data_IF_015076755021
#
_entry.id   IF_015076755021
#
_cell.length_a   1.000
_cell.length_b   1.000
_cell.length_c   1.000
_cell.angle_alpha   90.00
_cell.angle_beta   90.00
_cell.angle_gamma   90.00
#
_symmetry.space_group_name_H-M   'P 1'
#
loop_
_entity.id
_entity.type
_entity.pdbx_description
1 polymer ?
#
# COMPACT_ATOMS: atom_id res chain seq x y z
N UNK A 1 0.25 2.00 43.70
CA UNK A 1 0.01 2.64 42.84
C UNK A 1 -0.54 3.64 42.01
N UNK A 2 -0.18 4.91 41.92
CA UNK A 2 -0.82 5.99 42.20
C UNK A 2 -0.78 6.30 41.01
N UNK A 3 -2.41 6.95 40.24
CA UNK A 3 -2.75 7.19 39.01
C UNK A 3 -2.03 8.76 38.76
N UNK A 4 -1.22 8.66 38.30
CA UNK A 4 -0.82 10.32 37.69
C UNK A 4 -1.37 10.67 36.91
N UNK A 5 -2.56 11.59 37.15
CA UNK A 5 -3.51 12.51 36.10
C UNK A 5 -2.33 13.93 35.83
N UNK A 6 -2.27 13.49 34.42
CA UNK A 6 -1.45 14.86 34.04
C UNK A 6 -2.28 15.97 33.57
N UNK A 7 -2.62 16.97 34.37
CA UNK A 7 -3.41 18.10 34.07
C UNK A 7 -2.54 18.92 32.54
N UNK A 8 -3.43 18.77 31.77
CA UNK A 8 -3.22 19.96 30.47
C UNK A 8 -3.40 21.15 30.81
N UNK A 9 -2.41 22.11 30.88
CA UNK A 9 -2.40 23.46 30.71
C UNK A 9 -2.76 24.22 29.32
N UNK A 10 -4.36 24.30 29.48
CA UNK A 10 -4.69 24.96 28.23
C UNK A 10 -4.43 26.39 28.81
N UNK A 11 -3.40 27.31 27.79
CA UNK A 11 -3.67 28.85 27.75
C UNK A 11 -2.83 29.09 26.51
N UNK A 12 -3.67 29.97 25.43
CA UNK A 12 -2.94 30.35 24.80
C UNK A 12 -2.14 30.32 23.84
N UNK A 13 -2.55 29.67 22.32
CA UNK A 13 -2.46 30.25 21.16
C UNK A 13 -3.41 29.85 20.24
N UNK A 14 -4.84 30.23 20.49
CA UNK A 14 -5.60 31.07 19.48
C UNK A 14 -5.16 31.92 18.43
N UNK A 15 -4.69 31.94 17.13
CA UNK A 15 -4.43 33.29 16.37
C UNK A 15 -2.30 32.87 16.29
N UNK A 16 -2.02 32.40 14.97
CA UNK A 16 -1.32 33.01 13.86
C UNK A 16 -1.48 31.92 12.75
N UNK A 17 -1.66 32.54 11.82
CA UNK A 17 -1.33 31.50 11.17
C UNK A 17 0.13 31.31 10.48
N UNK A 18 0.31 30.17 10.94
CA UNK A 18 1.57 29.54 10.75
C UNK A 18 2.02 28.39 11.73
N UNK A 19 2.50 27.53 11.09
CA UNK A 19 2.72 26.20 11.88
C UNK A 19 3.52 26.49 12.78
N UNK A 20 3.42 26.71 14.31
CA UNK A 20 4.68 26.92 15.46
C UNK A 20 4.80 25.28 16.09
N UNK A 21 6.34 25.19 16.11
CA UNK A 21 6.46 24.11 16.60
C UNK A 21 6.16 24.39 18.38
N UNK A 22 5.45 23.88 18.68
CA UNK A 22 5.21 24.14 20.33
C UNK A 22 6.58 22.83 20.77
N UNK A 23 7.68 23.09 21.33
CA UNK A 23 8.56 22.31 22.30
C UNK A 23 8.47 22.26 23.53
N UNK A 24 8.05 21.40 24.52
CA UNK A 24 8.04 21.41 25.90
C UNK A 24 8.56 20.49 26.23
N UNK A 25 9.74 21.15 26.76
CA UNK A 25 10.68 20.31 27.51
C UNK A 25 10.37 20.15 29.07
N UNK A 26 9.62 19.05 29.51
CA UNK A 26 10.15 18.58 30.66
C UNK A 26 11.32 18.17 31.33
N UNK A 27 12.06 18.85 32.09
CA UNK A 27 13.18 18.70 33.11
C UNK A 27 12.82 18.24 34.09
N UNK A 28 13.51 17.37 34.30
CA UNK A 28 13.19 16.43 35.71
C UNK A 28 14.85 16.33 37.04
N UNK A 29 14.78 17.58 37.50
CA UNK A 29 15.94 17.36 38.10
C UNK A 29 16.19 16.27 39.57
N UNK A 30 17.18 15.58 39.93
CA UNK A 30 17.10 14.88 40.74
C UNK A 30 18.56 14.66 41.28
N UNK A 31 18.60 15.58 42.45
CA UNK A 31 19.34 16.04 42.92
C UNK A 31 20.44 15.51 44.26
N UNK A 32 21.75 13.84 44.89
CA UNK A 32 22.52 14.57 45.80
C UNK A 32 23.38 13.05 45.63
N UNK A 33 24.21 13.10 45.28
CA UNK A 33 25.63 12.62 45.28
C UNK A 33 25.61 10.71 45.90
N UNK A 34 27.07 10.65 46.40
CA UNK A 34 27.94 9.93 44.79
C UNK A 34 28.53 8.40 45.11
N UNK A 35 27.46 7.18 44.49
CA UNK A 35 28.27 6.12 44.17
C UNK A 35 27.90 5.65 42.95
N UNK A 36 28.34 5.30 41.62
CA UNK A 36 28.27 5.09 40.17
C UNK A 36 26.90 4.74 40.02
N UNK A 37 25.94 5.59 39.39
CA UNK A 37 24.85 5.71 37.98
C UNK A 37 25.16 6.32 36.88
N UNK A 38 25.41 6.02 36.23
CA UNK A 38 25.47 5.95 34.63
C UNK A 38 24.36 5.43 33.59
N UNK A 39 22.98 5.79 33.52
CA UNK A 39 22.29 5.84 32.95
C UNK A 39 21.01 6.55 32.99
N UNK A 40 21.07 7.83 32.97
CA UNK A 40 20.15 9.08 33.01
C UNK A 40 18.76 8.49 31.51
N UNK A 41 17.95 7.85 32.50
CA UNK A 41 16.50 7.65 31.77
C UNK A 41 15.80 9.58 31.36
N UNK A 42 16.19 10.22 30.76
CA UNK A 42 15.35 11.37 30.13
C UNK A 42 14.43 10.94 29.11
N UNK A 43 13.13 11.50 29.23
CA UNK A 43 12.38 11.77 27.90
C UNK A 43 12.05 13.10 27.65
N UNK A 44 12.65 13.51 25.87
CA UNK A 44 12.16 14.38 25.37
C UNK A 44 10.46 14.34 24.96
N UNK A 45 9.93 15.30 24.55
CA UNK A 45 8.27 15.35 24.13
C UNK A 45 8.32 16.22 22.74
N UNK A 46 8.17 16.08 21.84
CA UNK A 46 7.78 17.12 20.64
C UNK A 46 6.48 16.78 20.30
N UNK A 47 5.58 17.85 19.67
CA UNK A 47 4.55 17.97 19.88
C UNK A 47 4.23 18.61 18.58
N UNK A 48 3.57 18.11 17.31
CA UNK A 48 3.53 18.67 15.58
C UNK A 48 2.57 18.85 15.18
N UNK A 49 2.36 19.40 14.29
CA UNK A 49 0.77 19.81 14.23
C UNK A 49 0.92 18.97 12.38
N UNK A 50 0.03 18.10 12.41
CA UNK A 50 0.35 17.15 10.50
C UNK A 50 -0.52 17.70 9.93
N UNK A 51 -1.91 18.46 10.23
CA UNK A 51 -2.76 19.02 9.67
C UNK A 51 -3.73 19.83 10.62
N UNK A 52 -3.77 20.96 9.64
CA UNK A 52 -5.16 22.25 9.65
C UNK A 52 -6.20 22.23 8.99
N UNK A 53 -6.86 21.84 9.11
CA UNK A 53 -8.03 21.91 7.88
C UNK A 53 -9.04 22.61 8.33
N UNK A 54 -10.38 23.30 8.25
CA UNK A 54 -11.38 24.14 8.33
C UNK A 54 -12.23 23.42 9.20
N UNK A 55 -11.95 22.54 9.70
CA UNK A 55 -12.60 21.21 10.51
C UNK A 55 -12.20 20.69 12.27
N UNK A 56 -10.49 20.40 11.84
CA UNK A 56 -9.79 19.34 12.77
C UNK A 56 -9.01 19.74 12.68
N UNK A 57 -8.14 20.16 14.10
CA UNK A 57 -6.44 19.64 14.17
C UNK A 57 -5.50 18.46 14.40
N UNK A 58 -4.93 17.99 13.61
CA UNK A 58 -3.95 16.96 14.13
C UNK A 58 -2.49 16.69 14.66
N UNK A 59 -2.68 16.00 15.54
CA UNK A 59 -1.20 16.77 16.16
C UNK A 59 -0.41 15.61 16.51
N UNK A 60 0.67 14.97 16.30
CA UNK A 60 1.77 14.29 17.04
C UNK A 60 2.38 14.22 17.70
N UNK A 61 2.29 14.01 18.64
CA UNK A 61 3.08 13.52 20.29
C UNK A 61 4.30 13.12 19.97
N UNK A 62 5.55 12.71 20.15
CA UNK A 62 6.60 11.83 20.07
C UNK A 62 7.48 11.58 21.21
N UNK A 63 7.70 10.08 22.16
CA UNK A 63 7.88 10.64 23.18
C UNK A 63 9.54 9.88 23.28
N UNK A 64 10.35 10.33 23.33
CA UNK A 64 11.59 9.47 22.86
C UNK A 64 11.76 8.84 24.56
N UNK A 65 12.41 7.79 24.86
CA UNK A 65 13.00 7.11 25.72
C UNK A 65 14.16 6.73 25.96
N UNK A 66 15.38 7.42 26.25
CA UNK A 66 16.68 6.86 25.98
C UNK A 66 17.29 5.90 27.52
N UNK A 67 17.10 5.01 27.35
CA UNK A 67 18.03 4.18 28.37
C UNK A 67 19.04 2.96 28.03
N UNK A 68 20.23 3.22 28.75
CA UNK A 68 21.22 2.46 27.90
C UNK A 68 22.15 2.39 27.11
N UNK A 69 22.12 4.07 26.54
CA UNK A 69 22.32 4.57 25.32
C UNK A 69 21.84 3.60 24.27
N UNK A 70 20.49 3.05 24.61
CA UNK A 70 19.31 3.11 23.06
C UNK A 70 18.30 3.83 23.44
N UNK A 71 17.56 4.32 22.20
CA UNK A 71 16.59 5.45 22.14
C UNK A 71 15.25 4.56 21.59
N UNK A 72 14.17 4.44 22.32
CA UNK A 72 13.13 4.17 21.94
C UNK A 72 11.74 4.95 21.97
N UNK A 73 11.18 5.43 20.55
CA UNK A 73 10.56 6.13 20.29
C UNK A 73 9.45 6.18 20.38
N UNK A 74 8.12 6.97 20.61
CA UNK A 74 7.07 6.17 20.76
C UNK A 74 6.05 7.73 20.35
N UNK A 75 5.44 7.10 19.41
CA UNK A 75 4.41 8.28 18.32
C UNK A 75 3.31 8.07 19.00
N UNK A 76 2.42 9.30 19.64
CA UNK A 76 0.83 8.97 20.11
C UNK A 76 0.37 10.15 18.63
N UNK A 77 -0.83 9.85 18.66
CA UNK A 77 -1.62 11.15 17.95
C UNK A 77 -2.91 11.35 18.25
N UNK A 78 -3.10 12.74 18.49
CA UNK A 78 -4.62 13.95 18.95
C UNK A 78 -5.44 14.39 17.62
N UNK A 79 -6.65 13.92 17.71
CA UNK A 79 -7.34 14.75 17.18
C UNK A 79 -8.43 15.72 17.64
N UNK A 80 -7.83 17.49 17.38
CA UNK A 80 -9.02 18.14 17.90
C UNK A 80 -10.24 18.44 17.05
N UNK A 81 -10.92 18.77 17.23
CA UNK A 81 -11.96 19.98 17.01
C UNK A 81 -11.53 21.25 16.82
N UNK A 82 -12.17 22.23 15.57
CA UNK A 82 -11.92 23.67 16.02
C UNK A 82 -12.09 24.49 17.16
N UNK A 83 -12.82 23.72 17.74
CA UNK A 83 -12.99 24.73 19.16
C UNK A 83 -12.17 24.18 20.34
N UNK A 84 -11.21 23.01 19.61
CA UNK A 84 -10.07 22.80 20.74
C UNK A 84 -10.74 21.10 21.60
N UNK A 85 -11.63 21.04 21.32
CA UNK A 85 -12.28 19.93 22.18
C UNK A 85 -11.35 18.63 21.36
N UNK A 86 -11.25 17.75 22.35
CA UNK A 86 -10.40 16.10 21.76
C UNK A 86 -11.68 15.25 21.06
N UNK A 87 -11.48 15.33 19.88
CA UNK A 87 -12.12 13.97 19.45
C UNK A 87 -11.58 12.63 19.66
N UNK A 88 -10.36 12.08 19.14
CA UNK A 88 -9.52 11.26 19.35
C UNK A 88 -8.11 11.56 19.97
N UNK A 89 -7.84 10.68 21.24
CA UNK A 89 -6.46 10.76 21.89
C UNK A 89 -5.94 9.14 21.60
N UNK A 90 -4.34 8.93 22.26
CA UNK A 90 -3.81 7.93 22.13
C UNK A 90 -3.94 6.95 21.24
N UNK A 91 -3.96 7.95 19.97
CA UNK A 91 -3.69 7.12 18.68
C UNK A 91 -2.60 6.73 18.54
N UNK A 92 -1.95 5.27 18.06
CA UNK A 92 -0.83 5.02 18.07
C UNK A 92 -0.74 4.74 15.88
N UNK A 93 -1.81 5.51 15.38
CA UNK A 93 -1.91 5.78 14.20
C UNK A 93 -2.84 6.38 13.85
N UNK A 94 -2.82 7.32 13.25
CA UNK A 94 -4.48 7.96 12.32
C UNK A 94 -4.20 8.43 10.96
N UNK A 95 -5.37 8.05 10.06
CA UNK A 95 -5.40 8.75 8.84
C UNK A 95 -7.09 9.71 8.65
N UNK A 96 -6.88 10.89 8.45
CA UNK A 96 -8.01 11.25 8.16
C UNK A 96 -8.70 10.92 6.59
N UNK A 97 -9.87 10.93 6.14
CA UNK A 97 -10.30 10.60 5.11
C UNK A 97 -11.74 11.16 5.09
N UNK A 98 -12.28 11.36 3.72
CA UNK A 98 -13.62 12.43 3.59
C UNK A 98 -14.23 11.65 2.54
N UNK A 99 -15.65 11.44 2.66
CA UNK A 99 -16.63 10.71 2.07
C UNK A 99 -17.84 11.54 2.37
N UNK A 100 -18.61 11.85 0.91
CA UNK A 100 -19.71 12.33 1.01
C UNK A 100 -19.91 14.05 2.23
N UNK A 101 -19.11 14.73 1.90
CA UNK A 101 -18.53 15.89 2.58
C UNK A 101 -18.48 15.67 4.24
N UNK A 102 -18.52 14.56 4.84
CA UNK A 102 -18.36 13.79 6.11
C UNK A 102 -17.01 13.78 6.16
N UNK A 103 -15.86 13.92 7.46
CA UNK A 103 -15.09 13.73 7.90
C UNK A 103 -14.68 12.15 8.68
N UNK A 104 -13.88 11.70 8.26
CA UNK A 104 -13.98 10.22 9.18
C UNK A 104 -12.39 10.44 9.88
N UNK A 105 -11.89 9.02 10.55
CA UNK A 105 -10.43 9.04 10.97
C UNK A 105 -10.57 7.47 11.11
N UNK A 106 -9.68 6.56 10.54
CA UNK A 106 -9.01 5.00 10.50
C UNK A 106 -8.00 5.83 11.79
N UNK A 107 -8.15 5.35 12.31
CA UNK A 107 -6.87 5.18 13.70
C UNK A 107 -7.26 3.97 14.40
N UNK A 108 -5.64 3.70 14.90
CA UNK A 108 -5.06 2.33 15.71
C UNK A 108 -5.23 2.52 17.18
N UNK A 109 -5.82 2.49 17.83
CA UNK A 109 -5.34 2.46 19.50
C UNK A 109 -5.35 1.02 20.09
N UNK A 110 -4.93 0.94 21.19
CA UNK A 110 -5.05 -0.57 21.73
C UNK A 110 -4.49 -1.68 20.61
N UNK A 111 -4.01 -1.17 19.97
CA UNK A 111 -3.22 -2.40 18.80
C UNK A 111 -3.92 -2.85 17.79
N UNK A 112 -5.39 -2.21 17.64
CA UNK A 112 -6.62 -2.34 16.59
C UNK A 112 -6.39 -0.86 15.89
N UNK A 113 -7.06 -1.30 14.89
CA UNK A 113 -8.16 -0.18 14.36
C UNK A 113 -9.09 -0.41 13.99
N UNK A 114 -9.78 1.11 14.17
CA UNK A 114 -11.27 1.39 14.28
C UNK A 114 -11.34 2.68 13.22
N UNK A 115 -12.80 2.95 12.90
CA UNK A 115 -13.05 4.15 12.28
C UNK A 115 -14.13 5.46 13.42
N UNK A 116 -13.47 6.23 13.31
CA UNK A 116 -14.28 7.39 13.88
C UNK A 116 -14.83 8.14 13.21
N UNK A 117 -16.00 8.82 13.56
CA UNK A 117 -16.46 10.40 12.63
C UNK A 117 -15.64 11.41 13.21
N UNK A 118 -15.64 12.71 12.44
CA UNK A 118 -15.35 14.01 13.35
C UNK A 118 -15.82 14.13 14.50
N UNK A 119 -17.26 13.76 14.76
CA UNK A 119 -18.17 14.17 16.05
C UNK A 119 -17.48 12.99 17.44
N UNK A 120 -16.53 12.28 16.92
CA UNK A 120 -15.91 10.84 17.84
C UNK A 120 -16.71 9.94 18.22
N UNK A 121 -17.83 9.60 16.88
CA UNK A 121 -18.45 8.57 17.22
C UNK A 121 -17.71 7.25 16.45
N UNK A 122 -17.24 6.49 17.76
CA UNK A 122 -16.14 5.00 17.02
C UNK A 122 -17.13 4.05 15.97
N UNK A 123 -17.02 3.26 15.68
CA UNK A 123 -17.21 2.12 14.85
C UNK A 123 -15.77 0.88 15.04
N UNK A 124 -16.44 -0.26 15.33
CA UNK A 124 -15.73 -1.34 15.44
C UNK A 124 -16.30 -2.70 15.32
N UNK A 125 -17.04 -3.06 14.38
CA UNK A 125 -17.44 -4.22 14.26
C UNK A 125 -16.94 -5.33 13.95
N UNK A 126 -15.15 -5.56 14.17
CA UNK A 126 -14.33 -6.45 13.59
C UNK A 126 -13.27 -6.00 14.68
N UNK A 127 -12.14 -6.94 14.70
CA UNK A 127 -11.07 -6.48 15.69
C UNK A 127 -9.94 -6.37 14.22
N UNK A 128 -10.22 -5.21 13.29
CA UNK A 128 -8.94 -5.46 12.48
C UNK A 128 -7.53 -4.72 13.02
N UNK A 129 -6.96 -5.66 11.92
CA UNK A 129 -5.30 -5.58 12.57
C UNK A 129 -4.68 -4.54 11.40
N UNK A 130 -5.02 -4.10 10.45
CA UNK A 130 -4.60 -3.18 9.62
C UNK A 130 -5.85 -2.32 8.70
N UNK A 131 -6.13 -1.04 8.27
CA UNK A 131 -6.92 -0.32 7.92
C UNK A 131 -5.99 0.56 6.94
N UNK A 132 -6.66 0.56 5.85
CA UNK A 132 -6.02 1.54 4.46
C UNK A 132 -7.28 1.93 3.74
N UNK A 133 -7.39 3.35 3.53
CA UNK A 133 -7.66 3.89 2.48
C UNK A 133 -7.25 3.63 0.94
N UNK A 134 -8.36 2.58 0.45
CA UNK A 134 -7.61 2.64 -0.74
C UNK A 134 -8.20 3.22 -1.89
N UNK A 135 -9.62 3.49 -2.46
CA UNK A 135 -10.61 4.38 -2.74
C UNK A 135 -11.49 5.26 -2.10
N UNK A 136 -12.24 6.18 -2.79
CA UNK A 136 -13.26 6.64 -2.16
C UNK A 136 -14.33 5.39 -1.26
N UNK A 137 -14.39 5.85 -0.03
CA UNK A 137 -15.19 5.10 0.52
C UNK A 137 -14.78 3.30 0.22
N UNK A 138 -13.78 2.88 0.28
CA UNK A 138 -13.69 1.48 0.01
C UNK A 138 -12.07 1.47 1.03
N UNK A 139 -12.23 0.79 2.16
CA UNK A 139 -11.44 0.47 2.70
C UNK A 139 -10.32 -0.79 3.07
N UNK A 140 -9.42 -1.08 2.89
CA UNK A 140 -8.70 -2.40 2.70
C UNK A 140 -8.26 -2.98 4.80
N UNK A 141 -9.31 -3.70 4.93
CA UNK A 141 -8.80 -4.34 6.17
C UNK A 141 -8.45 -5.90 6.23
N UNK A 142 -7.46 -5.95 7.42
CA UNK A 142 -7.14 -7.12 7.66
C UNK A 142 -7.55 -7.66 9.10
N UNK A 143 -8.02 -8.68 9.09
CA UNK A 143 -9.07 -9.52 10.32
C UNK A 143 -8.49 -10.67 9.73
N UNK A 144 -8.02 -11.48 11.67
CA UNK A 144 -7.41 -12.77 11.16
C UNK A 144 -6.74 -13.53 9.94
N UNK A 145 -5.48 -13.05 10.00
CA UNK A 145 -4.74 -12.63 8.68
C UNK A 145 -4.86 -12.80 7.77
N UNK A 146 -6.48 -12.53 7.07
CA UNK A 146 -7.13 -12.21 5.69
C UNK A 146 -7.41 -10.46 5.53
N UNK A 147 -7.34 -10.39 4.11
CA UNK A 147 -7.61 -9.63 3.82
C UNK A 147 -9.31 -9.18 3.08
N UNK A 148 -10.14 -7.95 3.10
CA UNK A 148 -11.39 -7.82 2.36
C UNK A 148 -10.96 -6.15 2.27
N UNK A 149 -12.35 -5.44 1.61
CA UNK A 149 -12.71 -4.71 1.54
C UNK A 149 -14.04 -4.20 2.40
N UNK A 150 -13.99 -3.52 3.30
CA UNK A 150 -15.11 -2.60 3.96
C UNK A 150 -15.35 -1.20 3.23
N UNK A 151 -16.67 -0.74 3.50
CA UNK A 151 -17.02 0.86 3.64
C UNK A 151 -17.02 1.61 4.95
N UNK A 152 -16.71 2.58 4.86
CA UNK A 152 -16.88 3.40 6.15
C UNK A 152 -17.80 3.10 7.47
N UNK A 153 -18.91 2.09 6.57
CA UNK A 153 -20.07 1.60 7.36
C UNK A 153 -20.05 0.38 7.96
N UNK A 154 -18.43 0.04 7.57
CA UNK A 154 -17.93 -1.24 7.70
C UNK A 154 -18.65 -2.43 7.22
N UNK A 155 -19.92 -2.07 6.07
CA UNK A 155 -20.17 -3.18 5.17
C UNK A 155 -19.26 -3.95 3.86
N UNK A 156 -19.65 -5.27 4.42
CA UNK A 156 -18.43 -5.79 3.13
C UNK A 156 -18.61 -5.53 2.04
N UNK A 157 -17.79 -4.70 1.03
CA UNK A 157 -17.65 -4.98 -0.49
C UNK A 157 -17.39 -6.29 -0.78
N UNK A 158 -15.74 -6.40 -0.44
CA UNK A 158 -14.75 -7.20 -0.85
C UNK A 158 -14.91 -8.47 0.34
N UNK A 159 -15.25 -9.51 0.42
CA UNK A 159 -15.63 -10.89 1.96
C UNK A 159 -14.15 -10.62 2.03
N UNK A 160 -13.53 -10.58 3.56
CA UNK A 160 -12.75 -10.99 4.49
C UNK A 160 -12.09 -12.36 4.11
N UNK A 161 -11.73 -12.61 2.64
CA UNK A 161 -10.86 -14.22 2.55
C UNK A 161 -9.72 -14.05 1.33
N UNK A 162 -8.87 -13.25 1.25
CA UNK A 162 -8.05 -13.21 0.78
C UNK A 162 -6.86 -13.41 2.19
N UNK A 163 -5.71 -14.21 1.23
CA UNK A 163 -4.57 -13.99 2.35
C UNK A 163 -3.14 -12.87 1.69
N UNK A 164 -3.10 -12.67 0.53
CA UNK A 164 -2.74 -11.28 0.01
C UNK A 164 -3.40 -10.45 -0.72
N UNK A 165 -3.38 -8.79 -0.25
CA UNK A 165 -3.30 -8.01 -1.13
C UNK A 165 -2.72 -6.74 -0.66
N UNK A 166 -2.26 -6.49 -2.30
CA UNK A 166 -0.63 -6.17 -2.68
C UNK A 166 -0.89 -5.30 -3.80
N UNK A 167 -0.38 -3.73 -3.76
CA UNK A 167 -0.59 -3.10 -4.26
C UNK A 167 0.05 -3.28 -5.95
N UNK A 168 -0.73 -3.29 -6.91
CA UNK A 168 0.17 -3.74 -8.41
C UNK A 168 0.41 -2.37 -9.21
N UNK A 169 -0.69 -1.46 -9.32
CA UNK A 169 -0.73 0.43 -9.71
C UNK A 169 -1.15 1.28 -8.52
N UNK A 170 -1.51 2.05 -9.23
CA UNK A 170 -2.32 3.09 -8.41
C UNK A 170 -3.59 2.30 -8.22
N UNK A 171 -3.99 1.68 -8.94
CA UNK A 171 -5.53 1.36 -9.16
C UNK A 171 -5.88 0.01 -8.56
N UNK A 172 -5.01 -0.83 -9.02
CA UNK A 172 -5.13 -2.18 -9.35
C UNK A 172 -4.35 -3.20 -7.82
N UNK A 173 -4.23 -3.75 -7.66
CA UNK A 173 -4.25 -4.83 -6.24
C UNK A 173 -4.05 -6.48 -6.83
N UNK A 174 -2.78 -7.15 -6.64
CA UNK A 174 -2.86 -8.07 -6.65
C UNK A 174 -3.61 -8.99 -5.19
N UNK A 175 -4.50 -9.98 -5.70
CA UNK A 175 -5.09 -10.69 -4.71
C UNK A 175 -4.63 -12.09 -4.59
N UNK A 176 -4.40 -12.70 -3.71
CA UNK A 176 -4.13 -14.11 -3.28
C UNK A 176 -5.15 -14.87 -2.53
N UNK A 177 -5.89 -15.84 -3.13
CA UNK A 177 -7.24 -16.57 -2.86
C UNK A 177 -6.90 -18.14 -3.09
N UNK A 178 -7.15 -19.00 -1.99
CA UNK A 178 -6.72 -20.38 -2.30
C UNK A 178 -5.31 -20.72 -2.66
N UNK A 179 -3.98 -20.14 -2.94
CA UNK A 179 -2.82 -19.97 -3.40
C UNK A 179 -2.69 -19.57 -4.78
N UNK A 180 -3.66 -19.09 -4.97
CA UNK A 180 -3.69 -18.60 -6.23
C UNK A 180 -4.13 -17.20 -6.38
N UNK A 181 -3.82 -16.52 -7.47
CA UNK A 181 -3.38 -14.72 -8.04
C UNK A 181 -4.49 -14.54 -8.81
N UNK A 182 -4.80 -13.17 -8.37
CA UNK A 182 -5.79 -12.78 -9.41
C UNK A 182 -5.43 -11.36 -9.55
N UNK A 183 -6.35 -10.14 -10.00
CA UNK A 183 -6.48 -9.21 -10.21
C UNK A 183 -7.54 -8.42 -9.64
N UNK A 184 -7.84 -7.29 -9.00
CA UNK A 184 -8.76 -6.61 -8.24
C UNK A 184 -8.69 -5.37 -8.39
N UNK A 185 -9.11 -4.45 -8.86
CA UNK A 185 -9.37 -2.71 -9.35
C UNK A 185 -9.84 -2.19 -7.30
N UNK A 186 -9.51 -0.96 -7.25
CA UNK A 186 -9.62 -0.23 -6.39
C UNK A 186 -11.07 0.33 -5.90
N UNK A 187 -11.97 -0.41 -6.51
CA UNK A 187 -13.67 -0.41 -6.31
C UNK A 187 -13.60 -1.54 -6.01
N UNK A 188 -12.97 -2.67 -5.68
CA UNK A 188 -13.29 -4.23 -4.98
C UNK A 188 -13.73 -5.17 -6.58
N UNK A 189 -14.22 -4.69 -7.49
CA UNK A 189 -14.55 -5.69 -8.69
C UNK A 189 -12.79 -6.57 -8.60
N UNK A 190 -13.25 -7.81 -9.08
CA UNK A 190 -12.39 -8.60 -9.71
C UNK A 190 -12.01 -8.28 -11.52
N UNK A 191 -10.90 -7.91 -11.57
CA UNK A 191 -10.45 -7.82 -13.20
C UNK A 191 -10.19 -9.12 -13.63
N UNK A 192 -8.82 -9.72 -12.84
CA UNK A 192 -8.31 -11.09 -13.22
C UNK A 192 -8.90 -12.41 -11.81
N UNK A 193 -9.47 -13.42 -12.45
CA UNK A 193 -9.95 -14.33 -11.23
C UNK A 193 -8.40 -14.71 -10.76
N UNK A 194 -8.99 -15.32 -9.39
CA UNK A 194 -7.74 -15.75 -8.89
C UNK A 194 -7.17 -17.09 -8.98
N UNK A 195 -7.03 -17.33 -10.43
CA UNK A 195 -6.83 -18.94 -10.75
C UNK A 195 -5.75 -19.11 -11.75
N UNK A 196 -4.29 -17.98 -11.49
CA UNK A 196 -3.46 -17.84 -11.49
C UNK A 196 -1.78 -18.30 -10.54
N UNK A 197 -1.40 -19.39 -11.32
CA UNK A 197 -0.24 -19.43 -10.09
C UNK A 197 1.01 -17.91 -9.91
N UNK A 198 1.23 -16.95 -10.64
CA UNK A 198 1.21 -16.07 -10.58
C UNK A 198 1.14 -15.45 -11.70
N UNK A 199 1.08 -13.68 -10.93
CA UNK A 199 0.82 -12.55 -11.81
C UNK A 199 1.82 -11.57 -11.68
N UNK A 200 2.14 -11.61 -12.72
CA UNK A 200 3.79 -10.18 -12.51
C UNK A 200 3.38 -9.12 -13.14
N UNK A 201 3.35 -7.84 -12.86
CA UNK A 201 3.65 -6.63 -13.86
C UNK A 201 5.20 -6.58 -14.38
N UNK A 202 5.44 -6.54 -15.68
CA UNK A 202 6.20 -6.04 -16.82
C UNK A 202 5.84 -5.18 -17.50
N UNK A 203 6.52 -3.98 -17.35
CA UNK A 203 6.41 -2.51 -18.24
C UNK A 203 4.87 -2.36 -18.02
N UNK A 204 4.24 -2.42 -19.04
CA UNK A 204 2.52 -1.77 -19.09
C UNK A 204 1.61 -3.00 -19.31
N UNK A 205 1.85 -4.28 -18.89
CA UNK A 205 1.33 -5.18 -18.82
C UNK A 205 1.56 -6.23 -17.33
N UNK A 206 0.72 -7.34 -17.03
CA UNK A 206 0.70 -8.12 -16.73
C UNK A 206 1.46 -9.64 -17.22
N UNK A 207 2.59 -10.42 -17.12
CA UNK A 207 2.74 -11.77 -16.97
C UNK A 207 1.88 -12.29 -16.35
N UNK A 208 1.26 -13.59 -17.24
CA UNK A 208 0.20 -14.44 -16.46
C UNK A 208 1.51 -15.96 -16.41
N UNK A 209 0.64 -16.87 -15.58
CA UNK A 209 1.64 -18.15 -15.50
C UNK A 209 0.25 -19.15 -14.57
N UNK A 210 -0.33 -19.85 -15.60
CA UNK A 210 -1.42 -20.82 -15.76
C UNK A 210 -1.25 -22.16 -15.57
N UNK A 211 -1.37 -23.24 -15.14
CA UNK A 211 -1.08 -24.61 -15.28
C UNK A 211 0.30 -24.83 -16.27
N UNK A 212 1.41 -24.45 -15.25
CA UNK A 212 2.39 -24.05 -15.92
C UNK A 212 3.29 -23.49 -17.47
N UNK A 213 1.74 -22.83 -17.97
CA UNK A 213 2.40 -22.08 -19.22
C UNK A 213 1.86 -20.67 -18.78
N UNK A 214 2.52 -19.54 -19.65
CA UNK A 214 2.41 -18.34 -19.96
C UNK A 214 1.85 -17.35 -20.28
N UNK A 215 0.86 -16.16 -20.06
CA UNK A 215 0.17 -15.52 -20.76
C UNK A 215 0.55 -14.26 -21.00
N UNK A 216 -0.58 -13.35 -21.20
CA UNK A 216 -0.12 -11.74 -20.93
C UNK A 216 -1.59 -11.13 -21.13
N UNK A 217 -1.25 -9.89 -20.50
CA UNK A 217 -2.90 -9.53 -20.27
C UNK A 217 -1.98 -7.84 -20.33
N UNK A 218 -3.09 -6.98 -20.50
CA UNK A 218 -2.69 -5.29 -20.63
C UNK A 218 -3.34 -5.31 -19.02
N UNK A 219 -3.06 -3.77 -19.03
CA UNK A 219 -3.34 -3.03 -17.66
C UNK A 219 -4.84 -3.07 -17.07
N UNK A 220 -6.05 -3.24 -18.05
CA UNK A 220 -7.27 -3.36 -17.64
C UNK A 220 -7.41 -5.07 -17.48
N UNK A 221 -6.24 -5.21 -18.05
CA UNK A 221 -6.63 -7.36 -17.74
C UNK A 221 -7.38 -7.99 -18.76
N UNK A 222 -7.09 -7.57 -20.13
CA UNK A 222 -7.91 -8.23 -20.92
C UNK A 222 -6.95 -8.74 -21.77
N UNK A 223 -6.83 -10.35 -22.09
CA UNK A 223 -5.77 -10.73 -22.44
C UNK A 223 -4.91 -10.64 -23.66
N UNK A 224 -4.24 -10.37 -23.92
CA UNK A 224 -3.00 -10.24 -25.02
C UNK A 224 -2.73 -11.35 -25.38
N UNK A 225 -2.52 -12.26 -24.77
CA UNK A 225 -1.94 -13.94 -24.87
C UNK A 225 -2.10 -14.79 -24.11
N UNK A 226 -3.01 -15.78 -24.57
CA UNK A 226 -3.58 -17.09 -23.80
C UNK A 226 -2.43 -17.54 -23.16
N UNK A 227 -2.59 -18.24 -22.07
CA UNK A 227 -1.81 -19.01 -21.42
C UNK A 227 -1.40 -20.01 -21.65
N UNK A 228 -0.58 -20.17 -22.92
CA UNK A 228 -0.14 -21.27 -23.73
C UNK A 228 1.52 -21.23 -24.14
N UNK A 229 1.77 -20.59 -23.80
CA UNK A 229 3.14 -20.20 -24.40
C UNK A 229 4.10 -21.11 -23.02
N UNK A 230 5.28 -21.38 -23.96
CA UNK A 230 6.68 -21.98 -22.91
C UNK A 230 7.19 -21.32 -22.22
N UNK A 231 7.36 -20.00 -23.09
CA UNK A 231 7.62 -18.47 -21.95
C UNK A 231 7.58 -17.26 -22.96
N UNK A 232 7.23 -16.32 -22.48
CA UNK A 232 7.46 -15.25 -22.60
C UNK A 232 8.09 -14.06 -22.47
N UNK A 233 8.73 -13.10 -23.58
CA UNK A 233 9.87 -12.05 -23.45
C UNK A 233 8.82 -10.65 -23.61
N UNK A 234 8.39 -9.85 -23.04
CA UNK A 234 8.11 -8.43 -22.79
C UNK A 234 9.28 -7.71 -22.90
N UNK A 235 9.32 -6.82 -24.09
CA UNK A 235 10.26 -6.00 -24.47
C UNK A 235 9.28 -4.43 -25.15
N UNK A 236 9.82 -3.04 -24.86
CA UNK A 236 9.01 -2.01 -24.89
C UNK A 236 8.00 -2.11 -26.47
N UNK A 237 8.34 -2.50 -27.47
CA UNK A 237 7.79 -2.31 -28.56
C UNK A 237 7.29 -3.59 -28.83
N UNK A 238 7.45 -5.19 -28.40
CA UNK A 238 7.78 -6.32 -29.00
C UNK A 238 7.44 -7.16 -27.85
N UNK A 239 6.78 -8.20 -28.21
CA UNK A 239 6.70 -9.52 -27.37
C UNK A 239 7.31 -10.75 -28.08
N UNK A 240 8.07 -12.00 -27.51
CA UNK A 240 8.71 -12.73 -27.95
C UNK A 240 8.31 -13.68 -27.23
N UNK A 241 7.41 -14.64 -27.63
CA UNK A 241 6.92 -15.96 -27.15
C UNK A 241 7.92 -17.20 -27.80
N UNK A 242 7.84 -18.23 -26.80
CA UNK A 242 8.10 -19.33 -27.09
C UNK A 242 6.63 -20.85 -26.72
N UNK A 243 6.75 -21.57 -27.74
CA UNK A 243 5.73 -22.78 -27.68
C UNK A 243 6.19 -23.60 -28.38
N UNK A 244 5.84 -24.71 -28.10
CA UNK A 244 6.52 -26.35 -28.06
C UNK A 244 7.81 -25.87 -29.14
N UNK A 245 9.00 -25.70 -28.86
CA UNK A 245 10.25 -25.45 -29.18
C UNK A 245 10.73 -24.12 -30.05
N UNK A 246 9.23 -23.52 -30.52
CA UNK A 246 9.17 -22.55 -31.57
C UNK A 246 8.94 -21.42 -31.19
N UNK A 247 9.50 -20.19 -31.76
CA UNK A 247 9.60 -18.47 -31.18
C UNK A 247 9.12 -18.05 -32.54
N UNK A 248 7.78 -17.22 -31.49
CA UNK A 248 7.20 -16.64 -32.60
C UNK A 248 7.07 -14.63 -31.59
N UNK A 249 6.85 -13.61 -32.70
CA UNK A 249 7.15 -12.34 -32.62
C UNK A 249 5.87 -11.42 -32.87
N UNK A 250 5.25 -11.24 -31.68
CA UNK A 250 4.36 -9.79 -31.61
C UNK A 250 4.33 -8.41 -31.58
N UNK A 251 3.83 -7.92 -32.19
CA UNK A 251 4.22 -6.26 -31.60
C UNK A 251 3.53 -6.09 -30.00
N UNK A 252 3.63 -4.67 -29.24
CA UNK A 252 3.35 -4.91 -28.10
C UNK A 252 1.86 -5.01 -27.78
N UNK A 253 0.83 -4.85 -28.85
CA UNK A 253 -0.47 -5.03 -28.52
C UNK A 253 -1.16 -6.70 -28.66
N UNK A 254 0.23 -7.69 -29.09
CA UNK A 254 -0.36 -9.31 -29.44
C UNK A 254 -0.56 -9.10 -30.49
N UNK A 255 -0.48 -8.43 -31.61
CA UNK A 255 -0.52 -8.80 -33.29
C UNK A 255 0.53 -9.18 -33.84
N UNK A 256 0.34 -10.37 -34.80
CA UNK A 256 2.04 -11.16 -35.13
C UNK A 256 2.53 -10.62 -36.08
N UNK A 257 3.72 -10.44 -35.58
CA UNK A 257 5.03 -9.37 -36.78
C UNK A 257 4.81 -10.09 -37.65
N UNK A 258 4.92 -11.25 -37.99
CA UNK A 258 5.18 -12.43 -38.67
C UNK A 258 5.12 -14.09 -38.53
N UNK A 259 4.86 -14.41 -39.89
CA UNK A 259 4.21 -15.91 -39.55
C UNK A 259 4.97 -16.83 -39.37
N UNK A 260 6.55 -16.52 -39.95
CA UNK A 260 7.41 -17.31 -39.35
C UNK A 260 7.67 -17.27 -38.56
N UNK A 261 7.63 -19.24 -37.61
CA UNK A 261 8.01 -19.80 -36.57
C UNK A 261 9.86 -19.53 -36.34
N UNK A 262 10.65 -19.26 -35.52
CA UNK A 262 11.63 -19.25 -35.57
C UNK A 262 12.11 -20.51 -34.66
N UNK A 263 13.42 -21.26 -34.97
CA UNK A 263 14.18 -21.94 -33.84
C UNK A 263 14.79 -21.22 -32.50
N UNK A 264 15.12 -19.82 -33.34
CA UNK A 264 15.85 -18.93 -32.04
C UNK A 264 15.36 -17.67 -32.72
N UNK A 265 15.37 -16.60 -31.31
CA UNK A 265 15.23 -15.06 -31.53
C UNK A 265 16.41 -14.31 -30.66
N UNK A 266 16.82 -13.40 -31.66
CA UNK A 266 17.93 -12.70 -30.85
C UNK A 266 17.61 -11.54 -30.92
N UNK A 267 17.81 -10.28 -29.89
CA UNK A 267 17.70 -9.18 -29.97
C UNK A 267 19.21 -8.63 -29.98
N UNK A 268 19.61 -7.49 -30.81
CA UNK A 268 20.82 -7.34 -30.89
C UNK A 268 20.55 -5.30 -31.03
N UNK A 269 21.51 -4.23 -30.14
CA UNK A 269 20.98 -3.17 -30.14
C UNK A 269 19.67 -2.69 -30.26
N UNK A 270 18.96 -2.58 -31.66
CA UNK A 270 17.93 -2.40 -32.15
C UNK A 270 16.80 -3.12 -33.10
N UNK A 271 17.41 -4.55 -33.41
CA UNK A 271 17.08 -5.50 -34.23
C UNK A 271 16.79 -6.64 -33.27
N UNK A 272 15.46 -7.37 -34.04
CA UNK A 272 15.46 -8.80 -33.79
C UNK A 272 15.42 -9.49 -34.55
N UNK A 273 16.47 -10.38 -34.77
CA UNK A 273 17.15 -11.75 -35.70
C UNK A 273 16.42 -12.92 -35.27
N UNK A 274 15.73 -13.74 -36.31
CA UNK A 274 15.08 -14.91 -36.39
C UNK A 274 16.11 -16.05 -36.88
N UNK A 275 16.50 -17.56 -36.13
CA UNK A 275 16.85 -18.60 -37.01
C UNK A 275 16.10 -19.45 -37.41
N UNK A 276 15.90 -19.67 -38.42
CA UNK A 276 15.01 -20.16 -39.63
C UNK A 276 15.47 -21.92 -39.08
N UNK A 277 14.80 -22.84 -39.86
CA UNK A 277 14.81 -23.96 -39.73
C UNK A 277 16.12 -24.30 -40.51
N UNK A 278 16.50 -23.89 -41.64
CA UNK A 278 17.38 -24.22 -42.61
C UNK A 278 17.93 -22.94 -42.50
N UNK A 279 18.99 -22.45 -42.66
CA UNK A 279 20.20 -21.38 -42.39
C UNK A 279 20.27 -20.62 -41.44
N UNK A 280 21.08 -19.78 -41.54
CA UNK A 280 21.86 -18.91 -40.61
C UNK A 280 20.46 -17.98 -39.77
N UNK A 281 20.90 -16.85 -38.53
CA UNK A 281 20.21 -16.35 -38.51
C UNK A 281 19.64 -14.95 -39.46
N UNK A 282 18.53 -14.13 -39.67
CA UNK A 282 17.86 -13.33 -40.60
C UNK A 282 17.36 -12.04 -39.83
N UNK A 283 17.77 -10.67 -40.28
CA UNK A 283 16.47 -9.80 -39.68
C UNK A 283 15.03 -10.24 -39.55
N UNK A 284 14.21 -10.18 -38.93
CA UNK A 284 12.99 -10.15 -38.87
C UNK A 284 12.04 -8.67 -39.18
N UNK A 285 12.17 -8.72 -40.70
CA UNK A 285 11.54 -7.85 -41.38
C UNK A 285 10.19 -6.97 -40.59
N UNK A 286 9.91 -6.54 -39.78
CA UNK A 286 9.06 -6.06 -39.07
C UNK A 286 8.44 -5.00 -40.41
N UNK A 287 7.20 -6.10 -40.33
CA UNK A 287 6.21 -4.72 -41.25
C UNK A 287 6.32 -3.70 -40.48
N UNK A 288 6.52 -2.56 -41.57
CA UNK A 288 6.73 -0.94 -40.73
C UNK A 288 4.80 -0.42 -40.24
N UNK A 289 4.71 -0.68 -39.10
CA UNK A 289 3.64 0.05 -38.26
C UNK A 289 2.83 1.20 -39.54
#
# INVERSE_FOLDING_TARGET
MKKFRIVFLFLSLILSYNAVEARCYAHYHHYSTPAYVVRSDYFENEQNFLNCEKHYLLTKTTVNFYSNGTRRTYNSYTAFNNDGTVVLSDCADIQHVIFNKKHYFLFKRDGRYQIATAEGEIFAKRRYSKMKEISNNRILVRVDKKYGVIDLNEDIIVPIKYKSFEKANNSLYLTKLNGYYGLMDSSGKLILKNEYEKIKPVYDTFLLKKYGKYGLADMDGEIILETECDKIKKMDEYIVTKKNGKYRVYDATGKILSDIEYKKVRVERNTLEGKMEKGGYKPILLQTL
#
